data_IF_693408972324
#
_entry.id   IF_693408972324
#
_cell.length_a   1.000
_cell.length_b   1.000
_cell.length_c   1.000
_cell.angle_alpha   90.00
_cell.angle_beta   90.00
_cell.angle_gamma   90.00
#
_symmetry.space_group_name_H-M   'P 1'
#
loop_
_entity.id
_entity.type
_entity.pdbx_description
1 polymer ?
#
# COMPACT_ATOMS: atom_id res chain seq x y z
N UNK A 1 -0.08 12.47 25.06
CA UNK A 1 0.62 11.29 24.21
C UNK A 1 0.05 11.69 22.53
N UNK A 2 0.88 11.09 21.77
CA UNK A 2 0.72 11.22 20.39
C UNK A 2 0.35 10.19 19.74
N UNK A 3 -0.32 10.03 18.60
CA UNK A 3 -0.26 8.57 17.87
C UNK A 3 -0.26 9.31 16.46
N UNK A 4 0.40 8.76 15.80
CA UNK A 4 1.28 9.13 14.40
C UNK A 4 0.69 7.98 13.60
N UNK A 5 -0.33 8.54 12.66
CA UNK A 5 -0.86 7.89 11.08
C UNK A 5 0.58 7.90 10.28
N UNK A 6 1.42 7.12 9.87
CA UNK A 6 1.91 7.39 8.30
C UNK A 6 1.48 6.90 6.86
N UNK A 7 1.64 7.19 6.26
CA UNK A 7 1.11 6.46 4.71
C UNK A 7 -0.70 6.65 4.91
N UNK A 8 -1.09 7.49 5.15
CA UNK A 8 -2.15 8.05 5.15
C UNK A 8 -3.41 7.41 4.30
N UNK A 9 -2.66 7.29 2.62
CA UNK A 9 -3.15 7.48 1.71
C UNK A 9 -3.42 5.37 1.10
N UNK A 10 -2.87 4.58 2.39
CA UNK A 10 -2.81 3.55 2.56
C UNK A 10 -3.64 2.70 2.82
N UNK A 11 -4.62 3.80 4.19
CA UNK A 11 -5.58 3.77 5.10
C UNK A 11 -6.77 4.04 4.24
N UNK A 12 -7.41 2.65 3.62
CA UNK A 12 -8.40 3.12 2.46
C UNK A 12 -9.18 1.84 2.00
N UNK A 13 -10.51 2.01 1.56
CA UNK A 13 -11.34 0.87 1.40
C UNK A 13 -11.53 -0.01 2.65
N UNK A 14 -11.47 -1.44 2.60
CA UNK A 14 -11.39 -2.63 3.63
C UNK A 14 -10.88 -2.47 4.57
N UNK A 15 -9.42 -1.86 4.42
CA UNK A 15 -8.30 -1.74 5.81
C UNK A 15 -8.23 -0.60 6.52
N UNK A 16 -8.85 0.51 5.56
CA UNK A 16 -8.75 1.98 6.64
C UNK A 16 -9.64 1.94 7.17
N UNK A 17 -10.89 0.73 6.73
CA UNK A 17 -12.52 0.81 7.39
C UNK A 17 -12.36 0.71 9.18
N UNK A 18 -11.18 -1.07 8.74
CA UNK A 18 -10.79 -1.70 10.08
C UNK A 18 -9.98 -0.64 10.72
N UNK A 19 -9.12 0.17 10.89
CA UNK A 19 -8.29 1.02 11.05
C UNK A 19 -8.79 1.76 11.72
N UNK A 20 -10.25 2.37 11.40
CA UNK A 20 -10.83 3.46 11.97
C UNK A 20 -11.33 3.01 13.02
N UNK A 21 -12.34 1.93 13.16
CA UNK A 21 -12.69 0.97 14.25
C UNK A 21 -11.99 0.87 15.65
N UNK A 22 -10.22 0.37 14.92
CA UNK A 22 -9.66 -0.01 16.15
C UNK A 22 -9.17 1.12 16.50
N UNK A 23 -9.01 2.84 15.17
CA UNK A 23 -8.74 3.74 16.45
C UNK A 23 -9.95 4.49 17.32
N UNK A 24 -11.22 4.46 17.01
CA UNK A 24 -12.33 4.05 18.03
C UNK A 24 -11.99 3.27 19.67
N UNK A 25 -11.72 1.84 19.51
CA UNK A 25 -11.09 1.64 20.43
C UNK A 25 -10.29 1.68 21.01
N UNK A 26 -9.24 2.04 20.50
CA UNK A 26 -7.82 2.89 21.05
C UNK A 26 -8.78 4.42 22.02
N UNK A 27 -9.58 5.34 21.42
CA UNK A 27 -9.99 6.42 22.08
C UNK A 27 -10.57 5.87 23.13
N UNK A 28 -11.52 5.26 23.19
CA UNK A 28 -12.04 4.60 24.38
C UNK A 28 -11.33 4.19 25.46
N UNK A 29 -10.37 3.34 25.29
CA UNK A 29 -9.21 3.18 26.26
C UNK A 29 -8.54 4.11 26.88
N UNK A 30 -7.84 5.11 25.82
CA UNK A 30 -6.87 6.12 26.27
C UNK A 30 -8.22 6.85 27.27
N UNK A 31 -9.40 7.67 26.68
CA UNK A 31 -10.45 8.02 27.49
C UNK A 31 -10.55 7.30 29.10
N UNK A 32 -10.77 5.71 29.34
CA UNK A 32 -10.64 5.52 30.44
C UNK A 32 -9.51 5.20 31.20
N UNK A 33 -8.49 5.71 31.05
CA UNK A 33 -7.10 5.45 31.29
C UNK A 33 -6.80 7.42 31.87
N UNK A 34 -7.73 8.11 31.30
CA UNK A 34 -8.11 9.52 31.78
C UNK A 34 -6.73 10.28 30.72
N UNK A 35 -6.49 9.82 29.31
CA UNK A 35 -5.52 10.09 28.17
C UNK A 35 -6.70 10.63 27.25
N UNK A 36 -6.31 12.14 26.59
CA UNK A 36 -6.85 12.70 25.44
C UNK A 36 -5.54 12.42 24.52
N UNK A 37 -5.78 11.40 23.38
CA UNK A 37 -3.92 11.46 22.32
C UNK A 37 -4.36 12.50 21.20
N UNK A 38 -3.49 13.01 20.92
CA UNK A 38 -3.31 14.26 19.57
C UNK A 38 -2.74 12.98 18.24
N UNK A 39 -3.17 13.46 17.37
CA UNK A 39 -3.20 12.84 16.01
C UNK A 39 -2.08 13.49 15.30
N UNK A 40 -1.26 12.89 14.16
CA UNK A 40 -0.59 13.23 13.79
C UNK A 40 -0.72 12.83 12.22
N UNK A 41 -0.85 13.03 11.12
CA UNK A 41 -0.73 11.94 10.16
C UNK A 41 0.05 12.68 8.70
N UNK A 42 1.03 11.49 8.07
CA UNK A 42 1.39 12.00 6.75
C UNK A 42 1.16 11.34 5.97
N UNK A 43 0.57 11.98 4.58
CA UNK A 43 0.65 11.21 3.55
C UNK A 43 1.27 11.55 1.92
N UNK A 44 1.65 10.42 1.42
CA UNK A 44 2.06 11.15 0.02
C UNK A 44 0.81 11.48 -0.81
N UNK A 45 0.74 10.93 -1.97
CA UNK A 45 -0.31 11.81 -3.47
C UNK A 45 -1.67 11.11 -2.76
N UNK A 46 -2.93 11.59 -2.60
CA UNK A 46 -4.12 11.31 -2.59
C UNK A 46 -4.83 12.59 -2.56
N UNK A 47 -6.22 12.35 -3.48
CA UNK A 47 -7.15 13.61 -3.49
C UNK A 47 -7.35 13.99 -2.55
N UNK A 48 -7.61 13.48 -1.21
CA UNK A 48 -8.90 14.02 -0.32
C UNK A 48 -7.73 13.58 0.79
N UNK A 49 -6.98 13.96 1.54
CA UNK A 49 -5.79 13.09 2.33
C UNK A 49 -6.91 14.29 3.90
N UNK A 50 -7.56 15.25 3.73
CA UNK A 50 -8.15 16.32 4.82
C UNK A 50 -9.42 15.39 5.26
N UNK A 51 -10.37 14.84 4.39
CA UNK A 51 -11.82 14.27 4.07
C UNK A 51 -11.14 12.87 5.05
N UNK A 52 -10.52 11.85 4.36
CA UNK A 52 -9.78 10.68 4.43
C UNK A 52 -9.14 10.82 6.12
N UNK A 53 -8.19 11.87 6.47
CA UNK A 53 -8.33 11.99 7.95
C UNK A 53 -9.19 12.02 9.01
N UNK A 54 -9.97 13.08 8.47
CA UNK A 54 -11.16 13.21 9.48
C UNK A 54 -12.23 12.43 9.49
N UNK A 55 -12.37 11.56 8.90
CA UNK A 55 -12.65 10.14 8.68
C UNK A 55 -13.01 9.04 9.35
N UNK A 56 -11.05 8.82 9.24
CA UNK A 56 -10.24 7.81 9.84
C UNK A 56 -10.29 7.90 11.37
N UNK A 57 -9.77 9.16 11.61
CA UNK A 57 -9.72 9.78 13.70
C UNK A 57 -11.31 10.41 14.14
N UNK A 58 -12.02 10.65 12.95
CA UNK A 58 -13.59 11.02 13.69
C UNK A 58 -13.05 12.30 14.38
N UNK A 59 -12.35 13.61 13.78
CA UNK A 59 -11.38 14.31 14.99
C UNK A 59 -11.65 15.57 13.78
N UNK A 60 -11.66 17.07 13.80
CA UNK A 60 -11.82 17.71 12.40
C UNK A 60 -9.88 17.94 12.57
N UNK A 61 -8.91 18.01 11.47
CA UNK A 61 -7.79 18.43 11.49
C UNK A 61 -7.25 19.12 10.50
N UNK A 62 -6.42 19.78 10.88
CA UNK A 62 -5.26 20.93 9.97
C UNK A 62 -4.32 20.34 9.19
N UNK A 63 -4.91 20.54 7.29
CA UNK A 63 -4.54 20.39 6.70
C UNK A 63 -2.94 21.40 6.32
N UNK A 64 -1.71 20.31 6.11
CA UNK A 64 -0.60 21.11 5.93
C UNK A 64 -0.32 20.81 4.66
N UNK A 65 -1.06 21.75 3.63
CA UNK A 65 -1.01 21.41 2.14
C UNK A 65 0.12 21.88 1.49
N UNK A 66 0.56 21.12 0.03
CA UNK A 66 1.73 21.71 -0.75
C UNK A 66 2.26 23.05 -0.64
N UNK A 67 1.41 23.98 -0.81
CA UNK A 67 2.05 25.11 -0.77
C UNK A 67 2.80 26.08 0.57
N UNK A 68 2.55 25.24 1.85
CA UNK A 68 2.78 25.15 3.01
C UNK A 68 4.31 24.30 3.51
N UNK A 69 4.29 23.39 2.35
CA UNK A 69 5.77 22.43 2.47
C UNK A 69 6.88 23.27 2.05
N UNK A 70 7.59 23.57 2.88
CA UNK A 70 9.01 24.22 2.74
C UNK A 70 10.18 23.10 2.31
N UNK A 71 9.86 21.70 1.86
CA UNK A 71 10.95 20.70 1.90
C UNK A 71 11.16 21.23 0.55
N UNK A 72 12.72 20.86 0.18
CA UNK A 72 13.59 21.03 -1.20
C UNK A 72 12.98 19.96 -2.04
N UNK A 73 12.85 20.59 -3.37
CA UNK A 73 11.79 19.96 -4.84
C UNK A 73 12.95 20.14 -5.55
N UNK A 74 14.05 18.75 -5.79
CA UNK A 74 14.89 18.74 -6.96
C UNK A 74 13.92 18.58 -7.95
N UNK A 75 14.85 19.15 -9.45
CA UNK A 75 14.50 19.28 -10.71
C UNK A 75 14.47 17.41 -11.23
N UNK A 76 13.27 17.14 -11.72
CA UNK A 76 12.16 15.80 -11.75
C UNK A 76 11.92 16.03 -13.49
N UNK A 77 12.69 15.01 -14.28
CA UNK A 77 12.44 15.06 -15.47
C UNK A 77 11.56 13.72 -15.71
N UNK A 78 10.10 13.73 -15.86
CA UNK A 78 8.95 12.30 -16.50
C UNK A 78 9.14 12.34 -17.81
N UNK A 79 9.48 12.16 -18.03
CA UNK A 79 9.16 11.06 -19.55
C UNK A 79 8.29 9.87 -20.02
N UNK A 80 7.24 10.10 -20.52
CA UNK A 80 6.10 9.10 -20.89
C UNK A 80 6.75 8.69 -22.45
N UNK A 81 7.38 7.44 -22.65
CA UNK A 81 7.63 6.81 -23.50
C UNK A 81 6.97 5.65 -24.05
N UNK A 82 6.54 6.02 -25.21
CA UNK A 82 5.64 4.76 -26.06
C UNK A 82 6.62 3.75 -26.92
N UNK A 83 6.52 2.85 -27.14
CA UNK A 83 7.19 1.74 -27.65
C UNK A 83 7.03 1.89 -28.78
N UNK A 84 7.74 1.98 -30.19
CA UNK A 84 7.37 2.51 -31.61
C UNK A 84 6.70 1.08 -32.31
N UNK A 85 6.21 1.22 -33.43
CA UNK A 85 4.96 0.47 -33.53
C UNK A 85 6.09 -0.37 -34.66
N UNK A 86 6.16 -1.48 -34.61
CA UNK A 86 6.93 -2.87 -35.32
C UNK A 86 6.12 -3.27 -36.33
N UNK A 87 4.90 -3.06 -35.92
CA UNK A 87 4.01 -3.74 -37.66
C UNK A 87 2.89 -2.56 -37.26
N UNK A 88 2.88 -2.00 -38.27
CA UNK A 88 1.62 -1.09 -38.66
C UNK A 88 0.36 -1.24 -39.13
N UNK A 89 0.30 -2.53 -39.86
CA UNK A 89 -0.68 -3.22 -39.92
C UNK A 89 -2.09 -3.86 -39.00
N UNK A 90 -0.78 -4.09 -37.99
CA UNK A 90 -1.59 -4.94 -36.71
C UNK A 90 -1.21 -4.13 -35.56
N UNK A 91 -0.79 -3.04 -35.68
CA UNK A 91 -0.62 -1.90 -34.58
C UNK A 91 0.43 -2.41 -33.46
N UNK A 92 1.18 -3.55 -33.90
CA UNK A 92 2.19 -4.14 -32.86
C UNK A 92 3.08 -3.22 -32.79
N UNK A 93 3.16 -3.11 -31.07
CA UNK A 93 4.48 -2.87 -30.70
C UNK A 93 5.74 -3.14 -30.28
N UNK A 94 6.77 -2.69 -30.52
CA UNK A 94 8.15 -3.23 -29.30
C UNK A 94 7.50 -3.65 -28.34
N UNK A 95 7.58 -4.90 -27.87
CA UNK A 95 7.61 -5.09 -26.15
C UNK A 95 8.30 -4.01 -25.72
N UNK A 96 7.52 -3.64 -24.53
CA UNK A 96 7.53 -2.87 -23.22
C UNK A 96 8.67 -2.86 -22.41
N UNK A 97 8.76 -4.57 -22.01
CA UNK A 97 9.47 -4.65 -21.37
C UNK A 97 11.37 -4.79 -21.60
N UNK A 98 11.51 -4.97 -23.19
CA UNK A 98 12.70 -4.95 -23.72
C UNK A 98 13.45 -3.36 -24.12
N UNK A 99 12.17 -2.66 -24.46
CA UNK A 99 12.21 -0.68 -23.95
C UNK A 99 12.90 -0.73 -22.86
N UNK A 100 12.04 -0.87 -21.58
CA UNK A 100 12.38 -0.97 -20.13
C UNK A 100 13.95 -1.18 -19.98
N UNK A 101 13.77 -2.15 -20.00
CA UNK A 101 15.45 -3.07 -20.12
C UNK A 101 16.36 -2.20 -20.32
N UNK A 102 16.31 -1.97 -21.83
CA UNK A 102 17.34 -1.08 -22.78
C UNK A 102 17.58 0.43 -22.26
N UNK A 103 16.28 1.11 -21.78
CA UNK A 103 16.79 2.50 -21.18
C UNK A 103 17.03 2.29 -19.49
N UNK A 104 16.85 1.37 -18.43
CA UNK A 104 17.24 0.68 -17.35
C UNK A 104 19.51 0.70 -17.73
N UNK A 105 19.33 -0.31 -18.78
CA UNK A 105 20.83 -0.42 -19.10
C UNK A 105 21.71 1.07 -19.58
N UNK A 106 21.07 1.71 -20.22
CA UNK A 106 21.33 2.99 -20.37
C UNK A 106 21.79 3.77 -19.28
N UNK A 107 21.30 4.21 -18.38
CA UNK A 107 21.20 4.56 -17.02
C UNK A 107 22.33 3.83 -16.31
N UNK A 108 22.15 2.65 -16.07
CA UNK A 108 23.08 2.03 -15.68
C UNK A 108 24.75 2.23 -16.10
N UNK A 109 24.82 1.94 -17.02
CA UNK A 109 25.91 2.27 -17.72
C UNK A 109 26.39 3.76 -17.89
N UNK A 110 25.56 4.92 -17.88
CA UNK A 110 26.10 6.03 -17.23
C UNK A 110 26.36 6.45 -15.82
N UNK A 111 26.56 5.45 -15.28
CA UNK A 111 26.94 5.38 -13.80
C UNK A 111 25.61 5.42 -12.75
N UNK A 112 24.39 5.32 -13.17
CA UNK A 112 23.23 6.10 -12.65
C UNK A 112 22.61 5.00 -11.64
N UNK A 113 22.25 5.23 -10.41
CA UNK A 113 21.83 3.77 -9.90
C UNK A 113 20.19 4.24 -10.09
N UNK A 114 19.59 3.39 -10.48
CA UNK A 114 18.40 2.66 -11.35
C UNK A 114 17.18 1.94 -10.44
N UNK A 115 15.87 2.38 -10.24
CA UNK A 115 15.15 1.44 -9.98
C UNK A 115 14.02 1.06 -11.58
N UNK A 116 13.92 -0.12 -11.67
CA UNK A 116 13.25 -0.79 -12.41
C UNK A 116 12.08 -1.05 -11.75
N UNK A 117 10.77 -0.52 -12.08
CA UNK A 117 8.92 -1.22 -11.33
C UNK A 117 8.61 -2.32 -12.48
N UNK A 118 7.76 -2.95 -12.07
CA UNK A 118 6.94 -4.23 -12.62
C UNK A 118 5.78 -4.36 -12.04
N UNK A 119 4.58 -4.32 -12.36
CA UNK A 119 3.17 -5.01 -11.83
C UNK A 119 3.36 -6.26 -11.35
N UNK A 120 4.34 -7.27 -12.10
CA UNK A 120 3.39 -8.60 -11.94
C UNK A 120 5.02 -9.01 -11.47
N UNK A 121 4.86 -9.73 -10.22
CA UNK A 121 6.33 -10.78 -10.17
C UNK A 121 6.73 -11.32 -10.77
N UNK A 122 6.28 -12.11 -12.03
CA UNK A 122 6.82 -12.33 -13.01
C UNK A 122 7.39 -12.10 -14.14
N UNK A 123 6.83 -10.36 -14.26
CA UNK A 123 7.15 -9.78 -15.21
C UNK A 123 8.45 -9.15 -14.55
N UNK A 124 8.73 -8.78 -13.29
CA UNK A 124 9.80 -8.39 -12.25
C UNK A 124 11.22 -9.62 -12.70
N UNK A 125 10.66 -10.54 -12.51
CA UNK A 125 11.84 -11.82 -12.78
C UNK A 125 12.67 -11.64 -14.18
N UNK A 126 11.65 -11.76 -15.06
CA UNK A 126 11.76 -11.64 -16.58
C UNK A 126 12.69 -10.13 -16.58
N UNK A 127 12.59 -8.80 -16.38
CA UNK A 127 12.80 -7.80 -16.22
C UNK A 127 14.17 -7.58 -15.37
N UNK A 128 14.79 -8.65 -14.51
CA UNK A 128 15.50 -8.76 -13.84
C UNK A 128 16.68 -9.64 -14.36
N UNK A 129 16.28 -10.44 -15.07
CA UNK A 129 16.70 -11.85 -16.34
C UNK A 129 17.12 -10.82 -17.22
N UNK A 130 17.05 -9.54 -18.04
CA UNK A 130 17.40 -8.80 -18.57
C UNK A 130 18.36 -8.02 -18.42
N UNK A 131 17.90 -7.53 -17.58
CA UNK A 131 18.84 -6.24 -17.49
C UNK A 131 20.39 -6.69 -16.97
N UNK A 132 20.26 -7.97 -15.82
CA UNK A 132 21.47 -8.18 -15.64
C UNK A 132 22.11 -8.89 -16.65
N UNK A 133 21.71 -9.94 -17.68
CA UNK A 133 22.38 -10.34 -19.13
C UNK A 133 23.13 -8.78 -19.16
N UNK A 134 22.31 -7.75 -19.74
CA UNK A 134 22.51 -6.46 -20.37
C UNK A 134 23.63 -5.53 -19.66
N UNK A 135 23.96 -5.57 -18.32
CA UNK A 135 25.16 -5.55 -17.83
C UNK A 135 25.88 -6.06 -17.70
N UNK A 136 26.09 -7.62 -17.54
CA UNK A 136 26.94 -8.64 -18.00
C UNK A 136 27.13 -8.34 -19.52
N UNK A 137 27.05 -8.38 -20.18
CA UNK A 137 27.40 -8.12 -21.63
C UNK A 137 28.07 -6.94 -21.83
N UNK A 138 27.81 -5.55 -20.68
CA UNK A 138 28.39 -4.01 -20.85
C UNK A 138 29.90 -4.56 -20.08
N UNK A 139 30.18 -6.10 -19.83
CA UNK A 139 31.43 -6.05 -19.10
C UNK A 139 30.95 -5.34 -17.55
N UNK A 140 29.86 -5.10 -17.16
CA UNK A 140 29.64 -5.03 -15.67
C UNK A 140 29.22 -6.02 -15.24
N UNK A 141 29.01 -6.17 -13.27
CA UNK A 141 29.04 -7.29 -12.32
C UNK A 141 27.05 -7.10 -12.42
N UNK A 142 26.88 -8.24 -13.05
CA UNK A 142 25.51 -8.77 -12.70
C UNK A 142 24.82 -8.69 -11.38
N UNK A 143 25.36 -8.65 -10.20
CA UNK A 143 25.49 -9.31 -9.04
C UNK A 143 24.83 -8.41 -8.59
N UNK A 144 25.26 -6.87 -9.08
CA UNK A 144 25.15 -5.30 -8.42
C UNK A 144 23.78 -4.92 -9.17
N UNK A 145 22.89 -6.17 -10.00
CA UNK A 145 21.39 -6.23 -9.44
C UNK A 145 20.66 -6.79 -8.79
N UNK A 146 19.91 -6.58 -7.92
CA UNK A 146 18.65 -7.19 -7.45
C UNK A 146 17.83 -6.78 -7.49
N UNK A 147 16.99 -8.07 -7.84
CA UNK A 147 15.29 -7.80 -7.30
C UNK A 147 14.92 -7.61 -5.64
N UNK A 148 13.36 -6.92 -6.11
CA UNK A 148 12.94 -6.84 -4.20
C UNK A 148 11.68 -7.09 -4.78
N UNK A 149 10.68 -7.40 -4.25
CA UNK A 149 9.62 -8.19 -3.98
C UNK A 149 9.00 -8.63 -3.16
N UNK A 150 7.45 -8.32 -2.54
CA UNK A 150 6.63 -9.42 -1.18
C UNK A 150 7.43 -11.06 -1.70
N UNK A 151 7.45 -11.44 -0.46
CA UNK A 151 7.93 -12.99 -0.36
C UNK A 151 9.69 -13.26 -0.25
N UNK A 152 10.53 -12.30 0.18
CA UNK A 152 11.94 -12.46 0.14
C UNK A 152 11.97 -12.24 1.66
N UNK A 153 12.67 -12.53 2.73
CA UNK A 153 13.07 -13.23 3.71
C UNK A 153 13.29 -11.29 4.35
N UNK A 154 12.86 -11.06 5.32
CA UNK A 154 12.97 -9.76 5.58
C UNK A 154 14.75 -9.40 5.87
N UNK A 155 15.60 -10.54 5.96
CA UNK A 155 16.55 -10.34 5.90
C UNK A 155 17.47 -9.85 4.71
N UNK A 156 17.10 -10.40 3.58
CA UNK A 156 17.33 -10.31 2.28
C UNK A 156 16.88 -8.82 1.73
N UNK A 157 15.71 -8.36 1.99
CA UNK A 157 15.32 -7.17 1.49
C UNK A 157 15.97 -6.28 2.13
N UNK A 158 16.62 -6.19 4.02
CA UNK A 158 17.65 -5.30 4.86
C UNK A 158 18.75 -5.06 4.02
N UNK A 159 19.49 -6.26 3.55
CA UNK A 159 21.13 -6.61 2.45
C UNK A 159 20.86 -5.64 1.82
N UNK A 160 19.97 -5.76 0.52
CA UNK A 160 19.15 -5.14 -0.45
C UNK A 160 19.30 -3.69 -0.17
N UNK A 161 18.21 -2.98 0.70
CA UNK A 161 17.89 -1.89 1.15
C UNK A 161 19.73 -1.19 1.36
N UNK A 162 20.40 -2.01 2.69
CA UNK A 162 21.43 -1.39 2.64
C UNK A 162 22.34 -1.37 1.41
N UNK A 163 22.33 -2.08 0.82
CA UNK A 163 23.37 -2.34 -0.73
C UNK A 163 22.77 -1.27 -1.42
N UNK A 164 21.45 -0.72 -1.66
CA UNK A 164 21.18 0.63 -2.48
C UNK A 164 21.42 1.83 -1.79
N UNK A 165 21.50 1.92 -0.76
CA UNK A 165 21.84 2.91 0.34
C UNK A 165 23.57 3.20 0.38
N UNK A 166 24.23 2.37 0.20
CA UNK A 166 25.60 2.54 0.45
C UNK A 166 26.49 2.12 -1.23
N UNK A 167 25.61 1.94 -1.79
CA UNK A 167 25.94 2.09 -3.58
C UNK A 167 26.49 0.65 -4.10
N UNK A 168 26.29 -0.12 -3.42
CA UNK A 168 26.80 -2.01 -3.69
C UNK A 168 25.88 -2.10 -4.59
N UNK A 169 24.60 -1.87 -4.38
CA UNK A 169 23.71 -1.97 -5.43
C UNK A 169 23.26 -1.27 -6.25
N UNK A 170 23.34 -1.36 -7.67
CA UNK A 170 23.40 -0.24 -8.70
C UNK A 170 22.28 -0.36 -9.78
N UNK A 171 21.69 -1.29 -9.40
CA UNK A 171 20.13 -1.31 -9.83
C UNK A 171 19.16 -2.26 -8.67
N UNK A 172 18.00 -1.94 -8.97
CA UNK A 172 17.04 -2.60 -8.49
C UNK A 172 16.35 -2.97 -9.60
N UNK A 173 14.84 -4.44 -9.30
CA UNK A 173 14.60 -4.70 -10.20
C UNK A 173 12.95 -4.86 -9.23
N UNK A 174 11.68 -4.11 -9.24
CA UNK A 174 11.06 -4.52 -7.98
C UNK A 174 9.46 -4.32 -8.24
N UNK A 175 8.94 -4.80 -7.88
CA UNK A 175 7.47 -4.70 -8.05
C UNK A 175 6.82 -3.87 -6.82
N UNK A 176 5.71 -3.00 -6.71
CA UNK A 176 5.04 -2.38 -5.42
C UNK A 176 5.83 -2.41 -4.03
N UNK A 177 6.28 -3.21 -3.85
CA UNK A 177 6.69 -3.70 -2.14
C UNK A 177 7.93 -2.36 -2.08
N UNK A 178 8.30 -1.96 -3.26
CA UNK A 178 9.67 -0.61 -3.08
C UNK A 178 9.04 0.94 -3.20
N UNK A 179 7.80 0.96 -3.32
CA UNK A 179 6.94 2.45 -3.40
C UNK A 179 6.84 2.83 -2.44
N UNK A 180 7.04 2.13 -0.95
CA UNK A 180 6.32 2.42 0.56
C UNK A 180 7.21 2.45 1.38
N UNK A 181 6.80 3.26 2.19
CA UNK A 181 8.29 2.61 3.84
C UNK A 181 9.19 2.40 3.83
N UNK A 182 10.05 2.03 2.87
CA UNK A 182 11.35 1.94 2.57
C UNK A 182 12.73 2.87 1.84
N UNK A 183 14.03 3.35 3.18
CA UNK A 183 14.66 3.92 2.68
C UNK A 183 16.15 3.40 2.40
N UNK A 184 16.04 3.59 0.72
CA UNK A 184 17.15 2.95 -0.15
C UNK A 184 17.74 3.73 -0.44
N UNK A 185 17.81 5.17 -0.10
CA UNK A 185 18.92 6.24 -0.01
C UNK A 185 18.37 6.80 -1.70
N UNK A 186 19.38 7.53 -2.13
CA UNK A 186 18.96 7.89 -3.93
C UNK A 186 19.23 7.37 -5.05
N UNK A 187 18.27 7.15 -5.95
CA UNK A 187 18.18 6.82 -7.19
C UNK A 187 18.29 8.55 -8.36
N UNK A 188 19.03 8.00 -8.86
CA UNK A 188 19.12 8.91 -9.86
C UNK A 188 18.08 8.48 -11.07
N UNK A 189 17.59 7.48 -11.44
CA UNK A 189 16.27 6.77 -12.03
C UNK A 189 15.47 6.08 -11.51
N UNK A 190 14.21 6.14 -12.32
CA UNK A 190 13.36 5.33 -11.84
C UNK A 190 12.55 5.02 -13.39
N UNK A 191 12.64 3.59 -13.40
CA UNK A 191 12.14 2.90 -14.96
C UNK A 191 10.88 2.38 -14.69
N UNK A 192 9.94 2.58 -15.48
CA UNK A 192 8.12 2.19 -14.66
C UNK A 192 8.00 1.65 -15.84
N UNK A 193 7.82 0.56 -16.25
CA UNK A 193 7.53 -0.84 -16.86
C UNK A 193 5.74 -1.61 -17.02
N UNK A 194 4.90 -0.66 -18.21
CA UNK A 194 3.66 -0.48 -17.69
C UNK A 194 3.10 0.64 -16.92
N UNK A 195 2.53 1.23 -17.22
CA UNK A 195 1.30 1.81 -16.46
C UNK A 195 1.01 1.12 -14.87
N UNK A 196 0.84 1.78 -14.29
CA UNK A 196 1.20 0.72 -12.70
C UNK A 196 -0.54 0.60 -12.14
N UNK A 197 -1.41 1.25 -12.43
CA UNK A 197 -2.99 1.58 -12.69
C UNK A 197 -3.67 2.85 -12.12
N UNK A 198 -2.92 3.31 -11.35
CA UNK A 198 -3.60 4.29 -10.87
C UNK A 198 -2.29 5.75 -10.25
N UNK A 199 -2.67 6.73 -10.62
CA UNK A 199 -1.88 8.11 -10.94
C UNK A 199 -1.11 8.25 -9.16
N UNK A 200 -1.60 7.73 -8.18
CA UNK A 200 -0.52 7.77 -6.80
C UNK A 200 0.38 6.60 -7.03
N UNK A 201 -0.06 5.07 -7.77
CA UNK A 201 1.25 4.63 -7.50
C UNK A 201 2.29 4.79 -8.41
N UNK A 202 1.91 5.51 -9.84
CA UNK A 202 3.28 6.00 -10.50
C UNK A 202 3.59 7.53 -9.68
N UNK A 203 3.33 8.12 -9.49
CA UNK A 203 4.24 9.51 -8.70
C UNK A 203 4.88 8.57 -7.48
N UNK A 204 4.35 7.45 -6.59
CA UNK A 204 5.06 6.72 -6.13
C UNK A 204 6.35 6.24 -6.04
N UNK A 205 6.16 5.69 -7.27
CA UNK A 205 7.20 5.15 -7.85
C UNK A 205 8.05 5.89 -8.60
N UNK A 206 7.84 7.21 -9.36
CA UNK A 206 8.42 8.15 -9.87
C UNK A 206 9.12 9.25 -8.58
N UNK A 207 8.47 8.78 -7.63
CA UNK A 207 9.02 9.73 -6.25
C UNK A 207 10.63 8.82 -5.59
N UNK A 208 10.63 7.34 -6.39
CA UNK A 208 12.05 6.56 -5.52
C UNK A 208 13.25 7.69 -6.24
N UNK A 209 13.20 8.10 -7.40
CA UNK A 209 14.09 8.80 -7.80
C UNK A 209 14.10 10.31 -7.52
N UNK A 210 15.67 10.75 -7.51
CA UNK A 210 15.52 12.17 -6.48
C UNK A 210 15.37 12.66 -5.34
N UNK A 211 15.62 12.12 -4.39
CA UNK A 211 14.91 12.47 -3.29
C UNK A 211 16.36 13.87 -2.32
N UNK A 212 17.05 13.93 -3.07
CA UNK A 212 18.22 15.24 -2.71
C UNK A 212 18.78 16.15 -3.62
N UNK A 213 19.20 17.10 -3.75
CA UNK A 213 19.61 18.19 -4.61
C UNK A 213 19.99 17.97 -6.06
N UNK A 214 20.05 16.40 -7.01
CA UNK A 214 20.30 16.52 -8.07
C UNK A 214 18.90 16.18 -8.90
N UNK A 215 19.54 16.13 -9.97
CA UNK A 215 18.67 16.35 -11.74
C UNK A 215 18.56 14.50 -11.64
N UNK A 216 16.60 14.17 -11.52
CA UNK A 216 16.32 12.81 -11.79
C UNK A 216 15.71 12.81 -13.09
N UNK A 217 15.01 10.99 -13.42
CA UNK A 217 14.76 10.57 -14.56
C UNK A 217 13.48 10.09 -13.94
N UNK A 218 12.19 9.93 -13.85
CA UNK A 218 11.30 8.90 -14.46
C UNK A 218 10.53 8.79 -15.28
N UNK A 219 10.93 7.77 -15.92
CA UNK A 219 10.51 7.37 -17.50
C UNK A 219 9.31 5.96 -17.71
N UNK A 220 8.50 6.68 -17.51
CA UNK A 220 6.95 5.58 -17.73
C UNK A 220 6.95 4.93 -19.13
N UNK A 221 7.34 3.68 -19.30
CA UNK A 221 7.12 2.95 -20.75
C UNK A 221 5.82 2.14 -21.08
N UNK A 222 5.32 2.76 -21.78
CA UNK A 222 3.85 2.34 -22.04
C UNK A 222 3.59 0.98 -22.74
N UNK A 223 3.05 -0.30 -21.97
CA UNK A 223 2.52 -1.64 -22.53
C UNK A 223 2.06 -1.00 -23.43
N UNK A 224 1.07 -2.08 -24.10
CA UNK A 224 0.29 -2.65 -25.23
C UNK A 224 -1.07 -1.90 -24.57
N UNK A 225 -1.65 -2.05 -23.28
CA UNK A 225 -2.94 -2.11 -22.35
C UNK A 225 -3.76 -0.93 -22.72
N UNK A 226 -4.74 -0.81 -23.03
CA UNK A 226 -5.75 -0.06 -23.57
C UNK A 226 -5.49 1.73 -22.32
N UNK A 227 -5.67 1.39 -21.39
CA UNK A 227 -5.01 2.27 -20.35
C UNK A 227 -3.47 3.11 -19.96
N UNK A 228 -2.64 2.13 -20.68
CA UNK A 228 -1.18 2.51 -20.79
C UNK A 228 -1.18 3.19 -22.49
N UNK A 229 -2.19 3.03 -23.26
CA UNK A 229 -1.86 3.79 -23.99
C UNK A 229 -2.77 4.87 -24.63
N UNK A 230 -3.95 4.85 -23.24
CA UNK A 230 -4.53 6.01 -23.33
C UNK A 230 -3.38 7.10 -22.80
N UNK A 231 -3.03 6.91 -21.08
CA UNK A 231 -2.01 7.62 -20.51
C UNK A 231 -0.88 8.09 -21.32
N UNK A 232 -0.10 7.29 -22.53
CA UNK A 232 1.08 7.68 -23.06
C UNK A 232 0.17 8.64 -24.56
N UNK A 233 -1.09 8.52 -24.69
CA UNK A 233 -1.46 9.29 -25.14
C UNK A 233 -2.38 10.94 -25.34
N UNK A 234 -2.30 11.25 -23.43
CA UNK A 234 -2.61 12.06 -22.99
C UNK A 234 -2.08 12.29 -21.99
N UNK A 235 -0.80 12.63 -22.14
CA UNK A 235 -0.36 13.43 -20.66
C UNK A 235 -0.66 14.15 -19.80
N UNK A 236 -1.63 15.26 -19.84
CA UNK A 236 -2.27 15.83 -19.08
C UNK A 236 -2.99 15.20 -18.16
N UNK A 237 -3.26 13.95 -18.54
CA UNK A 237 -4.15 13.22 -17.64
C UNK A 237 -3.26 12.96 -16.06
N UNK A 238 -2.08 12.66 -16.18
CA UNK A 238 -1.27 12.26 -15.53
C UNK A 238 -0.73 13.74 -14.74
N UNK A 239 -0.72 14.85 -14.91
CA UNK A 239 -0.22 15.91 -14.63
C UNK A 239 -1.58 17.04 -13.98
N UNK A 240 -2.37 17.12 -14.36
CA UNK A 240 -3.73 17.74 -14.54
C UNK A 240 -4.54 17.44 -13.32
N UNK A 241 -4.98 15.80 -13.55
CA UNK A 241 -5.60 15.01 -12.78
C UNK A 241 -5.30 15.23 -11.29
N UNK A 242 -5.96 14.89 -10.38
CA UNK A 242 -6.26 14.52 -8.94
C UNK A 242 -5.68 13.43 -8.69
N UNK A 243 -4.68 12.51 -7.79
CA UNK A 243 -4.60 10.89 -7.55
C UNK A 243 -6.16 10.48 -7.06
N UNK A 244 -5.87 9.45 -7.30
CA UNK A 244 -7.57 8.75 -6.73
C UNK A 244 -7.44 9.34 -5.10
N UNK A 245 -9.36 8.92 -4.68
CA UNK A 245 -9.60 9.15 -3.83
C UNK A 245 -9.16 8.23 -2.35
N UNK A 246 -8.93 8.38 -1.39
CA UNK A 246 -8.86 7.14 -0.55
C UNK A 246 -10.72 7.52 0.33
N UNK A 247 -11.21 6.25 0.10
CA UNK A 247 -12.96 5.80 0.75
C UNK A 247 -12.64 4.83 1.96
N UNK A 248 -13.35 5.22 2.56
CA UNK A 248 -13.64 4.43 3.15
C UNK A 248 -15.04 4.19 4.24
N UNK A 249 -15.66 3.12 4.79
CA UNK A 249 -16.39 3.19 5.50
C UNK A 249 -16.64 2.68 6.88
N UNK A 250 -16.30 3.00 7.82
CA UNK A 250 -15.89 2.70 9.31
C UNK A 250 -17.41 1.80 10.12
N UNK A 251 -18.52 2.24 9.19
CA UNK A 251 -19.67 1.94 9.81
C UNK A 251 -20.76 0.62 8.67
N UNK A 252 -19.78 0.27 8.71
CA UNK A 252 -20.21 -0.74 7.83
C UNK A 252 -20.23 -1.99 8.33
N UNK A 253 -21.61 -2.35 8.48
CA UNK A 253 -22.40 -3.44 9.90
C UNK A 253 -21.09 -4.49 10.21
N UNK A 254 -20.79 -5.26 9.41
CA UNK A 254 -19.65 -6.27 9.39
C UNK A 254 -18.73 -6.10 9.69
N UNK A 255 -17.81 -4.89 9.66
CA UNK A 255 -16.83 -4.28 9.95
C UNK A 255 -16.80 -3.94 11.52
N UNK A 256 -17.83 -2.91 11.39
CA UNK A 256 -18.51 -2.63 13.11
C UNK A 256 -18.63 -3.27 13.95
N UNK A 257 -19.74 -4.51 13.81
CA UNK A 257 -19.99 -5.15 14.91
C UNK A 257 -19.28 -6.18 15.36
N UNK A 258 -18.43 -6.72 14.03
CA UNK A 258 -16.51 -7.23 14.61
C UNK A 258 -15.71 -6.05 15.56
N UNK A 259 -15.62 -5.36 15.46
CA UNK A 259 -14.53 -4.46 16.22
C UNK A 259 -15.60 -4.16 17.53
N UNK A 260 -16.89 -3.89 17.59
CA UNK A 260 -17.87 -3.39 18.67
C UNK A 260 -17.75 -4.87 19.59
N UNK A 261 -17.62 -6.22 19.48
CA UNK A 261 -17.15 -6.91 20.24
C UNK A 261 -15.90 -7.42 20.30
N UNK A 262 -14.94 -6.59 20.17
CA UNK A 262 -13.33 -6.63 20.43
C UNK A 262 -13.74 -5.48 21.96
N UNK A 263 -14.07 -4.13 21.15
CA UNK A 263 -14.35 -3.47 22.21
C UNK A 263 -14.89 -3.37 23.75
N UNK A 264 -16.51 -4.08 23.39
CA UNK A 264 -16.80 -5.02 24.38
C UNK A 264 -16.16 -6.04 25.59
N UNK A 265 -15.17 -6.63 25.02
CA UNK A 265 -14.37 -7.75 25.40
C UNK A 265 -13.18 -7.10 26.32
N UNK A 266 -12.38 -5.83 25.70
CA UNK A 266 -11.45 -4.52 26.04
C UNK A 266 -12.28 -3.79 27.15
N UNK A 267 -13.20 -3.39 27.24
CA UNK A 267 -14.10 -2.58 28.30
C UNK A 267 -15.56 -3.01 28.59
N UNK A 268 -16.27 -3.19 29.17
CA UNK A 268 -18.03 -2.80 29.56
C UNK A 268 -18.30 -1.57 28.44
N UNK A 269 -19.67 -1.89 27.89
CA UNK A 269 -20.45 -0.57 27.77
C UNK A 269 -21.23 -0.22 28.23
N UNK A 270 -21.33 0.92 28.80
CA UNK A 270 -22.56 1.60 29.55
C UNK A 270 -23.70 2.18 28.37
N UNK A 271 -24.80 1.96 28.89
CA UNK A 271 -26.17 2.49 28.33
C UNK A 271 -26.21 3.71 27.64
N UNK A 272 -26.30 3.63 26.38
CA UNK A 272 -25.77 5.18 26.43
C UNK A 272 -24.93 5.78 25.51
N UNK A 273 -23.53 4.76 25.77
CA UNK A 273 -22.31 4.90 25.48
C UNK A 273 -22.34 5.14 23.92
N UNK A 274 -21.63 6.39 22.92
CA UNK A 274 -20.89 6.12 21.72
C UNK A 274 -20.14 5.43 21.47
N UNK A 275 -19.83 4.86 20.47
CA UNK A 275 -18.83 4.36 19.62
C UNK A 275 -18.40 4.62 17.98
N UNK A 276 -17.77 6.22 18.35
CA UNK A 276 -17.78 6.52 17.22
C UNK A 276 -18.42 7.14 16.80
N UNK A 277 -19.00 8.35 15.35
CA UNK A 277 -19.87 9.12 14.92
C UNK A 277 -21.39 7.69 14.78
N UNK A 278 -21.03 6.50 14.51
CA UNK A 278 -22.50 5.14 14.46
C UNK A 278 -23.46 6.02 15.46
N UNK A 279 -24.72 6.19 15.35
CA UNK A 279 -26.00 6.69 16.26
C UNK A 279 -26.51 5.34 17.01
N UNK A 280 -26.39 4.33 16.27
CA UNK A 280 -27.67 3.14 16.69
C UNK A 280 -26.46 1.80 17.52
N UNK A 281 -25.66 2.51 18.19
CA UNK A 281 -24.78 1.72 18.91
C UNK A 281 -25.77 0.47 20.13
N UNK A 282 -26.57 1.24 20.56
CA UNK A 282 -27.43 0.65 21.84
C UNK A 282 -28.11 -0.86 20.98
N UNK A 283 -28.56 -0.24 19.70
CA UNK A 283 -29.16 -1.63 18.82
C UNK A 283 -27.99 -2.61 18.61
N UNK A 284 -26.86 -2.74 18.62
CA UNK A 284 -25.77 -3.51 18.08
C UNK A 284 -25.63 -4.03 19.45
N UNK A 285 -25.63 -3.25 20.54
CA UNK A 285 -25.31 -4.16 22.09
C UNK A 285 -26.56 -4.95 22.58
N UNK A 286 -27.56 -4.21 22.16
CA UNK A 286 -28.79 -5.29 22.78
C UNK A 286 -28.93 -6.89 21.36
N UNK A 287 -28.43 -6.54 20.17
CA UNK A 287 -28.72 -7.39 19.45
C UNK A 287 -27.16 -8.74 19.75
N UNK A 288 -26.15 -7.86 20.46
CA UNK A 288 -25.02 -9.20 21.08
C UNK A 288 -25.47 -9.81 22.36
N UNK A 289 -26.26 -9.06 23.53
CA UNK A 289 -26.71 -9.42 24.39
C UNK A 289 -28.04 -10.56 23.94
N UNK A 290 -28.90 -10.63 22.75
CA UNK A 290 -29.89 -11.55 22.75
C UNK A 290 -28.82 -12.85 22.48
N UNK A 291 -28.35 -12.45 21.49
CA UNK A 291 -27.25 -13.54 21.06
C UNK A 291 -26.29 -14.59 21.80
N UNK A 292 -26.50 -13.69 23.75
CA UNK A 292 -25.67 -14.25 24.40
C UNK A 292 -23.98 -14.21 24.12
N UNK A 293 -23.29 -13.23 23.67
CA UNK A 293 -22.20 -12.13 23.75
C UNK A 293 -21.86 -11.54 24.93
N UNK A 294 -22.96 -10.86 25.43
CA UNK A 294 -22.99 -10.22 26.16
C UNK A 294 -24.39 -10.41 27.03
N UNK A 295 -23.71 -10.24 28.13
CA UNK A 295 -24.55 -9.94 29.44
C UNK A 295 -25.36 -7.90 29.85
N UNK A 296 -26.31 -8.33 29.64
CA UNK A 296 -26.79 -6.45 30.37
C UNK A 296 -27.34 -6.69 32.03
N UNK A 297 -26.88 -6.01 32.76
CA UNK A 297 -26.86 -5.70 33.90
C UNK A 297 -26.79 -4.14 34.51
N UNK A 298 -27.92 -3.46 35.34
CA UNK A 298 -27.29 -2.13 35.00
C UNK A 298 -27.27 -1.05 34.37
N UNK A 299 -27.86 -1.39 33.34
CA UNK A 299 -27.40 -0.29 32.27
C UNK A 299 -26.05 -0.44 31.79
N UNK A 300 -24.95 -1.96 32.22
CA UNK A 300 -23.76 -1.99 31.58
C UNK A 300 -23.74 -3.52 30.26
N UNK A 301 -23.22 -3.34 29.85
CA UNK A 301 -23.19 -4.98 28.98
C UNK A 301 -21.31 -5.25 29.32
N UNK A 302 -21.39 -6.22 29.90
CA UNK A 302 -20.28 -7.38 29.95
C UNK A 302 -20.01 -8.46 29.01
N UNK A 303 -18.82 -8.66 28.53
CA UNK A 303 -18.66 -9.76 27.82
C UNK A 303 -18.68 -10.80 28.48
N UNK A 304 -19.08 -11.80 27.91
CA UNK A 304 -19.77 -13.62 29.00
C UNK A 304 -19.68 -14.70 27.87
N UNK A 305 -19.31 -14.53 26.50
CA UNK A 305 -18.58 -15.62 25.26
C UNK A 305 -17.43 -16.09 25.92
N UNK A 306 -17.64 -17.09 25.50
CA UNK A 306 -16.06 -17.90 26.12
C UNK A 306 -15.41 -18.27 25.16
N UNK A 307 -14.78 -16.75 24.27
CA UNK A 307 -14.23 -16.77 22.85
C UNK A 307 -13.32 -15.23 23.37
N UNK A 308 -12.24 -15.13 22.53
CA UNK A 308 -11.62 -14.27 22.14
C UNK A 308 -11.75 -13.40 20.63
N UNK A 309 -12.23 -12.43 20.84
CA UNK A 309 -13.03 -11.79 19.61
C UNK A 309 -12.13 -11.13 18.78
N UNK A 310 -11.25 -11.22 19.35
CA UNK A 310 -9.90 -10.58 18.09
C UNK A 310 -9.24 -11.21 17.27
N UNK A 311 -9.47 -12.94 17.88
CA UNK A 311 -8.52 -13.82 16.76
C UNK A 311 -9.16 -13.45 15.42
N UNK A 312 -10.57 -13.89 15.67
CA UNK A 312 -11.39 -13.59 14.27
C UNK A 312 -11.19 -12.17 13.53
N UNK A 313 -10.74 -11.28 13.97
CA UNK A 313 -10.83 -9.49 13.50
C UNK A 313 -9.57 -9.86 12.67
N UNK A 314 -9.68 -9.58 11.34
CA UNK A 314 -8.73 -9.36 9.99
C UNK A 314 -8.45 -8.23 9.91
N UNK A 315 -7.59 -7.16 9.75
CA UNK A 315 -8.02 -6.04 9.24
C UNK A 315 -7.75 -5.47 7.42
N UNK A 316 -7.57 -6.75 6.98
CA UNK A 316 -7.43 -6.24 5.52
C UNK A 316 -8.70 -7.11 4.85
N UNK A 317 -9.39 -7.71 5.73
CA UNK A 317 -10.76 -8.89 4.94
C UNK A 317 -11.79 -8.28 6.03
N UNK A 318 -12.69 -8.05 4.77
CA UNK A 318 -14.29 -7.95 5.15
C UNK A 318 -15.10 -9.03 5.51
N UNK A 319 -14.84 -10.58 5.23
CA UNK A 319 -15.76 -11.67 5.76
C UNK A 319 -14.76 -12.49 6.31
N UNK A 320 -15.84 -13.15 7.15
CA UNK A 320 -15.30 -14.10 8.38
C UNK A 320 -14.65 -15.35 7.51
N UNK A 321 -14.83 -15.59 6.00
CA UNK A 321 -14.84 -16.82 5.44
C UNK A 321 -13.07 -16.97 4.57
N UNK A 322 -12.54 -17.85 5.93
CA UNK A 322 -10.84 -18.51 5.11
C UNK A 322 -11.22 -19.58 4.68
N UNK A 323 -10.38 -20.13 3.48
CA UNK A 323 -10.25 -21.10 2.87
C UNK A 323 -8.68 -21.53 3.09
N UNK A 324 -9.06 -22.67 3.93
CA UNK A 324 -7.97 -23.08 4.41
C UNK A 324 -7.40 -24.29 2.85
N UNK A 325 -5.76 -23.59 2.71
CA UNK A 325 -5.18 -24.64 1.97
C UNK A 325 -4.30 -25.64 2.28
N UNK A 326 -5.03 -26.60 1.25
CA UNK A 326 -3.81 -27.68 2.08
C UNK A 326 -2.91 -28.76 1.25
N UNK A 327 -1.91 -29.38 1.15
CA UNK A 327 -1.70 -30.22 0.74
C UNK A 327 -1.73 -31.07 0.67
N UNK A 328 -2.65 -31.95 -0.55
CA UNK A 328 -2.88 -33.59 -0.14
C UNK A 328 -1.73 -34.23 -0.58
N UNK A 329 -1.14 -35.18 -0.22
CA UNK A 329 -0.39 -36.11 -1.03
C UNK A 329 -0.72 -37.62 -0.07
N UNK A 330 0.63 -38.78 -0.23
CA UNK A 330 0.41 -39.86 0.15
C UNK A 330 -0.35 -40.11 1.66
N UNK A 331 -0.06 -39.05 2.17
CA UNK A 331 -0.23 -38.77 4.42
C UNK A 331 -1.62 -38.10 4.48
N UNK A 332 -1.92 -37.76 5.77
CA UNK A 332 -2.71 -37.11 6.04
C UNK A 332 -2.29 -35.39 5.70
N UNK A 333 -3.62 -34.86 5.30
CA UNK A 333 -3.11 -33.50 4.74
C UNK A 333 -2.07 -32.30 5.37
N UNK A 334 -1.70 -31.83 4.95
CA UNK A 334 -1.30 -30.72 5.85
C UNK A 334 -1.90 -29.58 5.73
N UNK A 335 -1.89 -28.70 6.61
CA UNK A 335 -2.49 -27.04 6.08
C UNK A 335 -0.93 -26.52 6.09
N UNK A 336 -1.22 -25.80 4.96
CA UNK A 336 0.15 -24.92 4.44
C UNK A 336 -0.72 -23.36 4.49
N UNK A 337 -2.01 -23.34 4.75
CA UNK A 337 -1.98 -21.52 5.19
C UNK A 337 -3.82 -21.55 5.37
N UNK A 338 -4.18 -20.62 5.81
CA UNK A 338 -5.26 -19.72 5.19
C UNK A 338 -5.58 -18.49 4.10
N UNK A 339 -6.16 -18.35 3.15
CA UNK A 339 -6.39 -17.49 2.27
C UNK A 339 -7.92 -16.67 2.46
N UNK A 340 -8.38 -15.48 2.18
CA UNK A 340 -9.66 -14.88 1.97
C UNK A 340 -10.14 -15.33 1.04
N UNK A 341 -11.50 -16.14 1.43
CA UNK A 341 -12.68 -16.47 0.01
C UNK A 341 -12.20 -16.00 -1.11
N UNK A 342 -12.27 -14.25 -0.95
CA UNK A 342 -12.31 -13.69 -1.91
C UNK A 342 -11.19 -13.55 -2.94
N UNK A 343 -10.21 -13.86 -2.33
CA UNK A 343 -8.93 -14.52 -2.98
C UNK A 343 -8.31 -15.58 -2.99
N UNK A 344 -8.95 -16.56 -2.56
CA UNK A 344 -8.94 -18.33 -3.08
C UNK A 344 -9.25 -18.80 -4.75
N UNK A 345 -8.01 -19.18 -5.12
CA UNK A 345 -8.47 -19.31 -6.68
C UNK A 345 -9.63 -20.39 -6.88
#
# INVERSE_FOLDING_TARGET
>A
HWVVLDELHVYRGVFGSNVANLLRRLKRICRFYGSDPRFALTSATIANPKELAEKLIELPVRLIAPDLDGSPRPEKHVILYNPPVVDPALGIRRAYTLEATRIAERFLRAGVQTAVFARARLTTELLLGYVRDGVERSGGDPLTIRGYRGGYLPLERREIEKGLRDGSVRGVVATNALELGVDIGQLGAAVIAGYPGTIASLWQQAGRAGRRSDVSAAVLVASGAPLAQFVAANPRYLFENPPEHGLINPDNLAILLRHLRCAAFELPFEAGESFGSYQEVGELLDFLADEGVLHRSDGVYRWIADSYPAERASLRSGEDATVVIQEVGQGRPIVIGEVDRATAP
#
